data_IF_456097521215
#
_entry.id   IF_456097521215
#
_cell.length_a   1.000
_cell.length_b   1.000
_cell.length_c   1.000
_cell.angle_alpha   90.00
_cell.angle_beta   90.00
_cell.angle_gamma   90.00
#
_symmetry.space_group_name_H-M   'P 1'
#
loop_
_entity.id
_entity.type
_entity.pdbx_description
1 polymer ?
#
# COMPACT_ATOMS: atom_id res chain seq x y z
N UNK A 1 -38.32 35.49 14.65
CA UNK A 1 -37.38 35.81 15.23
C UNK A 1 -37.33 36.60 16.45
N UNK A 2 -35.88 36.36 17.10
CA UNK A 2 -35.35 36.24 18.09
C UNK A 2 -36.06 36.74 19.34
N UNK A 3 -36.38 36.30 20.65
CA UNK A 3 -35.58 36.86 22.25
C UNK A 3 -35.69 35.84 23.19
N UNK A 4 -34.53 35.09 23.39
CA UNK A 4 -33.70 35.53 24.54
C UNK A 4 -34.77 36.15 26.05
N UNK A 5 -33.99 35.73 27.23
CA UNK A 5 -32.87 34.96 27.87
C UNK A 5 -33.43 34.92 29.35
N UNK A 6 -33.24 34.40 30.37
CA UNK A 6 -32.58 34.07 31.61
C UNK A 6 -33.69 34.89 32.79
N UNK A 7 -34.10 33.89 34.00
CA UNK A 7 -32.99 33.16 35.07
C UNK A 7 -34.11 32.66 36.14
N UNK A 8 -33.27 32.05 36.97
CA UNK A 8 -33.78 31.99 38.41
C UNK A 8 -34.62 30.71 38.82
N UNK A 9 -33.64 30.24 39.85
CA UNK A 9 -32.77 30.06 41.19
C UNK A 9 -33.83 29.23 42.36
N UNK A 10 -32.98 28.91 43.11
CA UNK A 10 -34.03 28.43 44.35
C UNK A 10 -34.38 26.92 45.03
N UNK A 11 -32.94 26.47 44.89
CA UNK A 11 -32.93 25.72 46.60
C UNK A 11 -34.21 25.10 47.20
N UNK A 12 -34.30 23.84 47.83
CA UNK A 12 -33.99 23.46 49.28
C UNK A 12 -34.85 22.23 49.38
N UNK A 13 -34.13 21.74 50.06
CA UNK A 13 -34.33 20.29 50.75
C UNK A 13 -35.22 18.68 50.46
N UNK A 14 -34.68 17.59 51.32
CA UNK A 14 -35.35 16.91 51.36
C UNK A 14 -35.87 15.14 50.77
N UNK A 15 -34.35 14.39 51.37
CA UNK A 15 -34.62 13.36 51.82
C UNK A 15 -35.44 12.00 50.56
N UNK A 16 -35.00 10.83 50.74
CA UNK A 16 -35.71 9.44 50.92
C UNK A 16 -35.57 8.98 49.35
N UNK A 17 -34.61 7.68 48.76
CA UNK A 17 -34.87 7.07 47.86
C UNK A 17 -35.65 7.33 46.80
N UNK A 18 -34.86 6.61 45.69
CA UNK A 18 -34.85 5.52 44.94
C UNK A 18 -33.70 5.64 43.66
N UNK A 19 -32.85 4.93 42.64
CA UNK A 19 -32.24 4.77 41.39
C UNK A 19 -32.18 5.35 40.74
N UNK A 20 -30.86 5.38 40.65
CA UNK A 20 -30.08 4.97 39.12
C UNK A 20 -28.33 5.29 38.89
N UNK A 21 -27.95 4.24 39.29
CA UNK A 21 -26.89 4.42 37.69
C UNK A 21 -25.73 4.84 37.57
N UNK A 22 -24.80 5.39 38.14
CA UNK A 22 -23.80 5.59 37.53
C UNK A 22 -22.55 4.91 37.66
N UNK A 23 -22.00 3.71 37.20
CA UNK A 23 -20.85 2.96 37.45
C UNK A 23 -19.59 3.28 36.89
N UNK A 24 -19.15 4.05 37.53
CA UNK A 24 -17.09 4.10 37.05
C UNK A 24 -16.83 2.70 37.82
N UNK A 25 -16.63 2.33 36.87
CA UNK A 25 -15.46 1.42 36.64
C UNK A 25 -14.08 1.54 36.01
N UNK A 26 -13.16 2.36 36.61
CA UNK A 26 -11.74 2.35 36.28
C UNK A 26 -11.05 0.67 36.93
N UNK A 27 -10.64 -0.22 35.88
CA UNK A 27 -9.42 -0.59 35.94
C UNK A 27 -9.45 -2.14 37.13
N UNK A 28 -9.02 -3.30 36.33
CA UNK A 28 -8.35 -4.54 36.83
C UNK A 28 -9.65 -5.51 37.43
N UNK A 29 -9.72 -6.28 37.25
CA UNK A 29 -9.74 -8.00 37.48
C UNK A 29 -9.57 -8.82 36.41
N UNK A 30 -9.13 -9.94 36.47
CA UNK A 30 -9.04 -11.26 35.65
C UNK A 30 -9.99 -12.29 36.53
N UNK A 31 -11.58 -12.09 36.02
CA UNK A 31 -12.32 -13.53 36.35
C UNK A 31 -12.62 -13.85 35.37
N UNK A 32 -12.54 -15.17 35.38
CA UNK A 32 -13.75 -16.56 34.44
C UNK A 32 -14.81 -16.36 35.12
N UNK A 33 -15.37 -16.30 34.13
CA UNK A 33 -17.28 -16.34 34.87
C UNK A 33 -17.69 -17.58 34.08
N UNK A 34 -17.33 -18.78 34.10
CA UNK A 34 -18.18 -19.92 34.39
C UNK A 34 -19.78 -19.44 33.99
N UNK A 35 -20.40 -19.43 33.20
CA UNK A 35 -21.88 -19.31 33.00
C UNK A 35 -22.41 -20.80 32.28
N UNK A 36 -23.05 -21.64 32.81
CA UNK A 36 -23.07 -23.18 32.59
C UNK A 36 -24.70 -22.59 31.95
N UNK A 37 -25.03 -22.35 30.79
CA UNK A 37 -26.62 -22.16 30.28
C UNK A 37 -26.47 -24.14 29.51
N UNK A 38 -28.36 -24.11 30.20
CA UNK A 38 -28.41 -25.30 29.37
C UNK A 38 -29.25 -24.84 28.40
N UNK A 39 -29.10 -25.64 27.20
CA UNK A 39 -29.84 -25.47 26.33
C UNK A 39 -29.34 -25.32 24.85
N UNK A 40 -29.13 -25.91 23.91
CA UNK A 40 -28.33 -25.95 22.62
C UNK A 40 -27.27 -25.59 22.31
N UNK A 41 -26.29 -27.17 22.07
CA UNK A 41 -25.48 -26.54 21.29
C UNK A 41 -25.41 -26.53 20.44
N UNK A 42 -24.92 -24.71 19.90
CA UNK A 42 -24.66 -24.77 18.96
C UNK A 42 -22.75 -24.94 18.29
N UNK A 43 -23.70 -26.40 17.63
CA UNK A 43 -22.58 -27.02 17.09
C UNK A 43 -21.62 -26.09 16.64
N UNK A 44 -20.47 -25.71 17.19
CA UNK A 44 -19.14 -25.00 17.07
C UNK A 44 -19.44 -25.35 15.44
N UNK A 45 -19.85 -24.49 14.36
CA UNK A 45 -18.53 -24.66 13.10
C UNK A 45 -17.83 -23.25 13.58
N UNK A 46 -16.74 -23.54 14.69
CA UNK A 46 -15.32 -23.66 14.32
C UNK A 46 -15.49 -24.27 13.32
N UNK A 47 -16.22 -24.86 12.05
CA UNK A 47 -15.00 -24.19 10.69
C UNK A 47 -13.73 -24.76 11.23
N UNK A 48 -13.06 -26.01 11.00
CA UNK A 48 -11.87 -26.28 11.61
C UNK A 48 -11.60 -25.02 11.06
N UNK A 49 -10.47 -24.60 11.96
CA UNK A 49 -9.50 -23.39 11.49
C UNK A 49 -8.58 -24.35 10.63
N UNK A 50 -8.70 -24.19 9.21
CA UNK A 50 -8.27 -25.18 8.51
C UNK A 50 -6.44 -24.74 8.70
N UNK A 51 -5.38 -25.22 9.42
CA UNK A 51 -4.63 -25.37 9.63
C UNK A 51 -3.59 -24.54 8.33
N UNK A 52 -3.56 -23.66 8.88
CA UNK A 52 -2.90 -22.47 8.37
C UNK A 52 -2.09 -23.05 7.62
N UNK A 53 -1.52 -23.21 6.97
CA UNK A 53 -0.56 -24.00 6.21
C UNK A 53 0.72 -23.00 6.49
N UNK A 54 1.66 -23.62 7.04
CA UNK A 54 2.89 -22.63 7.20
C UNK A 54 3.60 -21.76 6.06
N UNK A 55 2.90 -22.70 4.84
CA UNK A 55 3.74 -22.42 3.53
C UNK A 55 2.18 -21.83 2.55
N UNK A 56 1.15 -20.67 2.91
CA UNK A 56 0.15 -20.19 2.84
C UNK A 56 0.16 -18.83 1.78
N UNK A 57 1.71 -18.47 1.19
CA UNK A 57 2.13 -16.90 1.18
C UNK A 57 2.73 -17.39 -0.21
N UNK A 58 3.39 -18.84 -0.11
CA UNK A 58 4.74 -18.97 -1.02
C UNK A 58 4.54 -20.02 -1.69
N UNK A 59 4.30 -19.62 -3.68
CA UNK A 59 3.80 -20.83 -4.53
C UNK A 59 4.98 -21.02 -4.68
N UNK A 60 5.48 -22.21 -5.51
CA UNK A 60 6.81 -23.04 -6.21
C UNK A 60 7.09 -21.23 -7.06
N UNK A 61 6.60 -20.78 -7.69
CA UNK A 61 7.28 -19.99 -8.49
C UNK A 61 7.81 -18.67 -7.76
N UNK A 62 6.76 -18.45 -6.93
CA UNK A 62 7.57 -17.12 -6.08
C UNK A 62 8.63 -17.33 -4.99
N UNK A 63 8.86 -19.13 -4.71
CA UNK A 63 9.92 -18.92 -4.13
C UNK A 63 11.45 -19.48 -5.15
N UNK A 64 11.17 -19.88 -6.51
CA UNK A 64 11.86 -19.55 -7.50
C UNK A 64 12.35 -18.07 -7.70
N UNK A 65 11.35 -17.32 -8.27
CA UNK A 65 12.09 -16.21 -8.20
C UNK A 65 12.83 -15.41 -7.10
N UNK A 66 12.36 -15.60 -5.52
CA UNK A 66 12.88 -15.47 -4.56
C UNK A 66 14.70 -15.76 -4.57
N UNK A 67 14.73 -17.15 -5.22
CA UNK A 67 16.04 -17.93 -5.14
C UNK A 67 16.74 -17.27 -6.11
N UNK A 68 15.98 -16.89 -7.40
CA UNK A 68 16.69 -16.37 -8.26
C UNK A 68 17.46 -14.86 -7.83
N UNK A 69 16.71 -14.07 -7.01
CA UNK A 69 16.80 -12.78 -6.61
C UNK A 69 18.03 -13.38 -4.95
N UNK A 70 17.93 -13.64 -4.58
CA UNK A 70 18.75 -14.16 -3.47
C UNK A 70 19.95 -14.73 -3.92
N UNK A 71 20.46 -15.16 -4.96
CA UNK A 71 21.72 -15.31 -5.85
C UNK A 71 21.91 -14.08 -6.60
N UNK A 72 21.33 -13.62 -7.21
CA UNK A 72 21.32 -12.39 -8.54
C UNK A 72 21.77 -11.63 -7.95
N UNK A 73 21.34 -11.53 -6.42
CA UNK A 73 22.28 -9.91 -5.84
C UNK A 73 23.50 -9.92 -5.75
N UNK A 74 23.75 -11.26 -5.07
CA UNK A 74 24.91 -11.21 -4.84
C UNK A 74 25.87 -11.07 -6.71
N UNK A 75 25.92 -11.75 -7.35
CA UNK A 75 26.08 -11.88 -8.67
C UNK A 75 26.56 -10.65 -9.55
N UNK A 76 25.21 -10.04 -9.39
CA UNK A 76 25.35 -8.33 -9.49
C UNK A 76 26.84 -7.69 -8.86
N UNK A 77 26.30 -7.76 -7.85
CA UNK A 77 27.53 -6.87 -7.04
C UNK A 77 28.89 -7.45 -7.66
N UNK A 78 29.22 -8.81 -7.78
CA UNK A 78 30.61 -9.30 -7.99
C UNK A 78 30.74 -8.57 -9.47
N UNK A 79 30.13 -8.72 -9.99
CA UNK A 79 29.73 -8.27 -11.49
C UNK A 79 30.31 -6.81 -11.96
N UNK A 80 29.51 -5.60 -11.09
CA UNK A 80 29.47 -4.23 -10.95
C UNK A 80 30.79 -3.85 -10.48
N UNK A 81 31.11 -4.56 -9.25
CA UNK A 81 32.56 -3.90 -8.46
C UNK A 81 33.53 -4.82 -8.59
N UNK A 82 33.86 -6.07 -9.39
CA UNK A 82 35.12 -6.82 -9.29
C UNK A 82 35.14 -6.93 -10.86
N UNK A 83 34.50 -7.36 -11.68
CA UNK A 83 34.50 -7.70 -13.09
C UNK A 83 34.17 -6.34 -14.45
N UNK A 84 33.89 -5.22 -13.68
CA UNK A 84 33.01 -4.50 -14.60
C UNK A 84 34.02 -3.53 -14.73
N UNK A 85 34.91 -3.02 -15.79
CA UNK A 85 35.88 -2.12 -15.88
C UNK A 85 35.59 -0.90 -15.57
N UNK A 86 36.12 0.13 -14.97
CA UNK A 86 35.97 1.19 -14.85
C UNK A 86 35.59 2.39 -15.88
N UNK A 87 35.16 3.72 -16.17
CA UNK A 87 34.50 4.13 -17.34
C UNK A 87 35.64 5.31 -17.50
N UNK A 88 35.82 5.54 -18.79
CA UNK A 88 37.07 6.31 -19.32
C UNK A 88 36.22 8.12 -18.34
N UNK A 89 35.54 8.57 -18.62
CA UNK A 89 35.09 9.96 -18.20
C UNK A 89 34.15 9.38 -16.62
N UNK A 90 33.73 8.44 -16.24
CA UNK A 90 33.07 8.29 -14.91
C UNK A 90 33.82 7.83 -14.56
N UNK A 91 34.87 6.65 -14.36
CA UNK A 91 35.77 6.65 -13.56
C UNK A 91 34.11 5.31 -12.69
N UNK A 92 34.43 5.64 -11.57
CA UNK A 92 33.70 4.43 -10.88
C UNK A 92 32.34 4.57 -10.74
N UNK A 93 32.03 5.88 -10.72
CA UNK A 93 30.60 6.15 -10.72
C UNK A 93 29.84 5.55 -11.56
N UNK A 94 29.94 4.82 -12.73
CA UNK A 94 29.11 4.22 -13.79
C UNK A 94 28.53 3.07 -13.06
N UNK A 95 29.55 2.41 -12.37
CA UNK A 95 28.81 1.49 -11.52
C UNK A 95 27.84 1.37 -10.82
N UNK A 96 27.66 2.46 -10.18
CA UNK A 96 26.24 2.88 -9.33
C UNK A 96 24.64 2.90 -10.64
N UNK A 97 25.17 3.11 -12.32
CA UNK A 97 23.97 3.01 -13.12
C UNK A 97 23.24 1.87 -13.30
N UNK A 98 23.99 0.51 -12.57
CA UNK A 98 23.85 -0.92 -13.05
C UNK A 98 22.66 -0.86 -12.16
N UNK A 99 22.62 -0.17 -10.90
CA UNK A 99 21.01 0.00 -10.50
C UNK A 99 20.45 0.89 -10.11
N UNK A 100 20.62 2.02 -10.43
CA UNK A 100 20.00 3.51 -10.47
C UNK A 100 19.15 3.88 -11.90
N UNK A 101 19.61 2.96 -13.23
CA UNK A 101 18.80 3.08 -14.37
C UNK A 101 17.98 1.74 -14.24
N UNK A 102 18.10 0.79 -14.11
CA UNK A 102 17.37 -0.22 -13.84
C UNK A 102 16.23 0.22 -12.55
N UNK A 103 16.26 0.78 -11.47
CA UNK A 103 15.43 1.18 -10.21
C UNK A 103 14.38 2.33 -10.96
N UNK A 104 14.97 3.10 -12.26
CA UNK A 104 14.15 4.34 -12.74
C UNK A 104 13.17 3.65 -13.62
N UNK A 105 13.32 2.80 -14.60
CA UNK A 105 13.16 1.82 -15.48
C UNK A 105 12.27 1.12 -14.86
N UNK A 106 12.68 0.55 -14.12
CA UNK A 106 11.39 -0.39 -13.48
C UNK A 106 10.15 0.73 -12.31
N UNK A 107 10.55 2.04 -11.71
CA UNK A 107 9.79 2.97 -11.72
C UNK A 107 8.50 3.40 -12.50
N UNK A 108 8.81 3.47 -13.63
CA UNK A 108 8.08 3.87 -14.80
C UNK A 108 7.35 2.84 -15.30
N UNK A 109 7.27 1.63 -15.04
CA UNK A 109 6.92 0.04 -15.16
C UNK A 109 6.02 0.06 -14.03
N UNK A 110 6.03 0.59 -12.90
CA UNK A 110 5.21 0.52 -12.27
C UNK A 110 4.14 1.21 -12.27
N UNK A 111 4.35 2.41 -12.32
CA UNK A 111 3.61 3.71 -12.78
C UNK A 111 2.56 3.20 -14.24
N UNK A 112 3.29 2.65 -15.00
CA UNK A 112 2.44 2.36 -16.16
C UNK A 112 1.50 1.38 -16.01
N UNK A 113 1.74 0.31 -14.71
CA UNK A 113 1.11 -0.85 -14.44
C UNK A 113 -0.11 -0.35 -13.76
N UNK A 114 0.14 0.89 -12.88
CA UNK A 114 -0.90 1.75 -12.14
C UNK A 114 -1.91 2.29 -12.85
N UNK A 115 -1.36 2.72 -13.89
CA UNK A 115 -2.24 3.29 -14.87
C UNK A 115 -3.23 2.29 -15.76
N UNK A 116 -2.39 0.64 -16.29
CA UNK A 116 -3.25 0.12 -16.97
C UNK A 116 -4.30 -0.77 -15.92
N UNK A 117 -3.79 -0.95 -14.53
CA UNK A 117 -5.11 -1.41 -13.66
C UNK A 117 -5.88 -0.24 -13.37
N UNK A 118 -5.64 0.99 -13.56
CA UNK A 118 -6.82 2.22 -12.88
C UNK A 118 -7.38 1.92 -14.55
N UNK A 119 -7.36 1.77 -15.35
CA UNK A 119 -8.00 1.94 -16.90
C UNK A 119 -8.72 0.93 -16.63
N UNK A 120 -8.47 -0.72 -16.18
CA UNK A 120 -8.78 -1.64 -16.27
C UNK A 120 -10.19 -1.80 -15.45
N UNK A 121 -9.23 -1.04 -14.23
CA UNK A 121 -10.34 -0.72 -13.40
C UNK A 121 -12.17 -0.16 -13.91
N UNK A 122 -11.59 0.89 -14.14
CA UNK A 122 -12.61 2.02 -14.75
C UNK A 122 -13.80 1.02 -15.89
N UNK A 123 -12.92 0.51 -16.37
CA UNK A 123 -13.34 -0.19 -17.58
C UNK A 123 -14.68 -1.58 -16.99
N UNK A 124 -13.98 -2.67 -16.87
CA UNK A 124 -14.28 -3.71 -16.13
C UNK A 124 -14.88 -3.52 -14.46
N UNK A 125 -14.83 -2.12 -13.43
CA UNK A 125 -15.04 -2.08 -12.13
C UNK A 125 -14.65 -3.72 -11.31
N UNK A 126 -13.34 -4.26 -11.90
CA UNK A 126 -13.13 -5.31 -11.08
C UNK A 126 -12.27 -4.96 -9.91
N UNK A 127 -12.60 -5.57 -8.76
CA UNK A 127 -11.23 -5.36 -7.35
C UNK A 127 -10.17 -6.28 -7.42
N UNK A 128 -9.78 -6.66 -8.64
CA UNK A 128 -8.20 -7.37 -9.25
C UNK A 128 -7.85 -6.70 -9.78
N UNK A 129 -8.00 -5.58 -10.84
CA UNK A 129 -7.17 -4.59 -10.97
C UNK A 129 -6.77 -3.15 -10.34
N UNK A 130 -8.08 -2.78 -9.35
CA UNK A 130 -8.02 -1.94 -8.04
C UNK A 130 -6.89 -2.47 -7.02
N UNK A 131 -6.79 -3.56 -7.12
CA UNK A 131 -5.47 -4.38 -6.55
C UNK A 131 -4.53 -4.19 -6.70
N UNK A 132 -4.01 -4.96 -7.75
CA UNK A 132 -2.80 -4.62 -8.85
C UNK A 132 -2.32 -2.99 -9.32
N UNK A 133 -3.05 -2.00 -9.61
CA UNK A 133 -2.36 -0.83 -9.68
C UNK A 133 -2.34 -0.21 -8.01
N UNK A 134 -2.77 -0.31 -6.95
CA UNK A 134 -2.52 -0.49 -5.64
C UNK A 134 -1.20 -0.67 -5.19
N UNK A 135 -1.29 -2.12 -5.89
CA UNK A 135 0.20 -3.06 -5.50
C UNK A 135 1.60 -2.28 -6.16
N UNK A 136 0.73 -2.07 -7.29
CA UNK A 136 2.12 -1.99 -8.13
C UNK A 136 2.27 -0.02 -7.83
N UNK A 137 1.68 0.97 -7.47
CA UNK A 137 2.35 1.81 -7.14
C UNK A 137 2.72 2.02 -5.87
N UNK A 138 2.61 1.14 -5.07
CA UNK A 138 3.60 1.44 -3.64
C UNK A 138 4.74 0.95 -3.49
N UNK A 139 4.81 -0.01 -4.67
CA UNK A 139 6.47 -0.56 -5.28
C UNK A 139 7.17 0.50 -6.19
N UNK A 140 6.59 1.62 -7.15
CA UNK A 140 6.63 2.58 -8.11
C UNK A 140 7.31 3.22 -7.45
N UNK A 141 6.54 3.87 -5.43
CA UNK A 141 7.48 4.82 -5.04
C UNK A 141 8.18 4.88 -4.40
N UNK A 142 8.46 3.60 -3.66
CA UNK A 142 9.70 3.28 -3.33
C UNK A 142 10.68 2.83 -4.41
N UNK A 143 10.81 2.75 -5.19
CA UNK A 143 11.51 2.58 -6.55
C UNK A 143 11.90 4.06 -6.97
N UNK A 144 11.20 5.03 -7.34
CA UNK A 144 10.99 6.18 -7.78
C UNK A 144 11.73 6.81 -6.53
N UNK A 145 11.91 6.30 -5.31
CA UNK A 145 12.34 7.30 -3.81
C UNK A 145 13.94 6.69 -4.02
N UNK A 146 14.08 5.35 -4.48
CA UNK A 146 15.47 4.75 -4.55
C UNK A 146 15.74 5.30 -5.75
N UNK A 147 15.59 5.69 -6.83
CA UNK A 147 16.07 6.43 -7.79
C UNK A 147 15.99 8.05 -7.62
N UNK A 148 15.62 8.92 -6.97
CA UNK A 148 15.88 9.98 -6.09
C UNK A 148 17.28 9.72 -5.51
N UNK A 149 17.01 8.85 -4.69
CA UNK A 149 18.25 8.92 -3.45
C UNK A 149 19.88 8.37 -4.47
N UNK A 150 19.65 7.41 -5.49
CA UNK A 150 20.97 7.33 -6.25
C UNK A 150 21.46 7.74 -7.12
N UNK A 151 20.32 8.51 -7.82
CA UNK A 151 20.47 9.68 -8.89
C UNK A 151 21.74 10.94 -8.03
N UNK A 152 21.36 11.47 -6.77
CA UNK A 152 21.64 12.58 -5.82
C UNK A 152 23.07 11.85 -5.44
N UNK A 153 23.23 10.39 -4.91
CA UNK A 153 24.71 9.78 -4.83
C UNK A 153 25.55 9.94 -6.36
N UNK A 154 24.70 9.59 -7.08
CA UNK A 154 25.58 9.40 -8.91
C UNK A 154 25.76 10.88 -8.89
N UNK A 155 25.00 12.36 -8.64
CA UNK A 155 25.29 13.30 -9.13
C UNK A 155 26.29 13.98 -8.72
N UNK A 156 27.02 13.57 -6.80
CA UNK A 156 28.02 14.07 -6.71
C UNK A 156 29.64 13.85 -6.84
N UNK A 157 29.84 12.64 -7.25
CA UNK A 157 30.95 12.76 -7.99
C UNK A 157 31.08 13.43 -9.68
N UNK A 158 29.90 13.16 -10.40
CA UNK A 158 29.64 13.75 -11.86
C UNK A 158 29.49 15.15 -12.04
N UNK A 159 28.67 15.69 -11.07
CA UNK A 159 28.40 17.36 -11.20
C UNK A 159 28.94 18.09 -9.91
N UNK A 160 29.35 17.49 -8.83
CA UNK A 160 29.54 17.93 -7.76
C UNK A 160 28.45 18.67 -7.04
N UNK A 161 27.29 18.21 -7.02
CA UNK A 161 26.20 18.74 -6.48
C UNK A 161 24.79 17.28 -6.50
N UNK A 162 24.06 17.55 -5.36
CA UNK A 162 23.32 16.60 -4.70
C UNK A 162 21.93 16.61 -5.30
N UNK A 163 21.45 18.15 -5.97
CA UNK A 163 20.53 18.42 -6.41
C UNK A 163 20.77 19.43 -7.31
N UNK A 164 19.63 19.72 -8.33
CA UNK A 164 20.30 20.71 -8.74
C UNK A 164 18.25 21.41 -9.05
N UNK A 165 17.71 22.29 -8.73
CA UNK A 165 16.94 22.84 -9.37
C UNK A 165 16.23 23.38 -10.65
N UNK A 166 17.47 23.75 -11.44
CA UNK A 166 17.25 24.33 -12.28
C UNK A 166 17.45 22.82 -13.90
N UNK A 167 17.52 21.69 -13.19
CA UNK A 167 17.68 20.64 -13.49
C UNK A 167 16.14 20.29 -14.06
N UNK A 168 15.08 19.69 -15.28
CA UNK A 168 14.16 19.73 -15.79
C UNK A 168 13.96 18.06 -15.37
N UNK A 169 14.88 17.34 -15.66
CA UNK A 169 14.62 15.80 -15.42
C UNK A 169 14.23 15.26 -13.82
N UNK A 170 15.61 16.25 -12.91
CA UNK A 170 15.18 15.95 -11.81
C UNK A 170 13.70 16.60 -10.93
N UNK A 171 13.91 17.39 -11.53
CA UNK A 171 12.71 18.17 -11.17
C UNK A 171 11.13 17.79 -11.22
N UNK A 172 11.00 16.71 -12.75
CA UNK A 172 9.33 16.23 -13.19
C UNK A 172 9.57 15.01 -12.53
N UNK A 173 10.68 14.23 -11.95
CA UNK A 173 11.06 12.73 -11.09
C UNK A 173 10.18 13.15 -10.52
N UNK A 174 10.78 14.57 -9.50
CA UNK A 174 10.18 14.81 -8.23
C UNK A 174 8.90 15.16 -8.05
N UNK A 175 8.10 15.69 -9.06
CA UNK A 175 6.62 15.86 -9.13
C UNK A 175 6.43 14.45 -9.22
N UNK A 176 6.49 13.88 -10.03
CA UNK A 176 5.87 12.34 -10.48
C UNK A 176 6.36 11.25 -9.12
N UNK A 177 7.19 11.86 -8.49
CA UNK A 177 7.34 10.98 -6.83
C UNK A 177 6.09 11.60 -6.27
N UNK A 178 6.35 12.83 -5.92
CA UNK A 178 4.97 13.40 -4.99
C UNK A 178 3.05 13.25 -5.23
N UNK A 179 3.36 12.85 -7.22
CA UNK A 179 2.08 13.00 -7.58
C UNK A 179 1.47 10.99 -7.00
N UNK A 180 2.08 10.11 -6.79
CA UNK A 180 2.08 8.84 -6.62
C UNK A 180 2.20 8.89 -4.80
N UNK A 181 2.82 9.63 -4.49
CA UNK A 181 2.81 9.54 -3.04
C UNK A 181 1.37 10.06 -2.84
N UNK A 182 1.13 11.36 -3.39
CA UNK A 182 -0.53 11.73 -2.97
C UNK A 182 -1.65 10.94 -3.41
N UNK A 183 -1.23 9.92 -4.26
CA UNK A 183 -2.00 8.74 -4.90
C UNK A 183 -2.50 7.63 -4.16
N UNK A 184 -1.15 7.36 -3.23
CA UNK A 184 -1.26 6.77 -1.83
C UNK A 184 -2.12 7.17 -0.52
N UNK A 185 -1.56 8.28 -0.28
CA UNK A 185 -2.31 9.49 0.44
C UNK A 185 -3.97 9.47 -0.05
N UNK A 186 -4.25 9.70 -1.60
CA UNK A 186 -5.80 9.81 -1.36
C UNK A 186 -6.13 8.58 -1.17
N UNK A 187 -5.93 6.74 -1.28
CA UNK A 187 -6.46 5.73 -0.77
C UNK A 187 -6.50 5.90 0.61
N UNK A 188 -6.15 6.36 1.31
CA UNK A 188 -6.16 6.63 2.91
C UNK A 188 -6.90 7.29 3.22
N UNK A 189 -7.42 8.37 2.36
CA UNK A 189 -9.11 8.78 2.53
C UNK A 189 -10.35 8.38 2.70
N UNK A 190 -10.90 8.20 4.13
CA UNK A 190 -12.44 7.67 4.26
C UNK A 190 -13.22 7.51 3.14
N UNK A 191 -13.54 6.71 2.30
CA UNK A 191 -14.91 6.74 1.37
C UNK A 191 -15.08 5.05 1.44
N UNK A 192 -15.89 4.70 0.55
CA UNK A 192 -16.53 4.12 -0.02
C UNK A 192 -15.57 3.03 -1.09
N UNK A 193 -15.52 1.85 -0.98
CA UNK A 193 -14.45 1.17 -1.63
C UNK A 193 -14.86 1.51 -3.08
N UNK A 194 -15.63 1.18 -3.68
CA UNK A 194 -15.68 1.94 -4.87
C UNK A 194 -14.97 3.16 -5.40
N UNK A 195 -15.62 4.08 -4.18
CA UNK A 195 -15.71 5.83 -4.78
C UNK A 195 -14.10 6.16 -4.67
N UNK A 196 -13.54 5.47 -3.30
CA UNK A 196 -11.88 5.25 -3.59
C UNK A 196 -11.08 4.75 -4.82
N UNK A 197 -11.48 3.79 -5.28
CA UNK A 197 -11.00 2.87 -6.08
C UNK A 197 -10.77 3.88 -7.40
N UNK A 198 -12.44 4.55 -7.46
CA UNK A 198 -12.26 5.73 -8.76
C UNK A 198 -11.91 6.36 -8.62
N UNK A 199 -11.82 6.91 -7.81
CA UNK A 199 -10.89 8.44 -7.30
C UNK A 199 -9.17 8.14 -7.57
N UNK A 200 -8.70 7.13 -7.13
CA UNK A 200 -7.62 6.62 -7.34
C UNK A 200 -7.09 6.27 -8.49
N UNK A 201 -8.11 5.50 -9.53
CA UNK A 201 -7.93 5.08 -10.56
C UNK A 201 -7.36 6.69 -11.79
N UNK A 202 -8.55 7.40 -11.37
CA UNK A 202 -8.18 8.69 -12.24
C UNK A 202 -6.77 9.44 -12.02
N UNK A 203 -6.78 9.28 -11.13
CA UNK A 203 -5.51 10.33 -10.02
C UNK A 203 -3.78 9.34 -10.47
N UNK A 204 -4.42 7.98 -10.59
CA UNK A 204 -3.07 6.93 -11.50
C UNK A 204 -3.24 7.42 -12.79
N UNK A 205 -3.67 7.49 -13.63
CA UNK A 205 -3.86 7.98 -14.56
C UNK A 205 -3.11 9.54 -14.93
N UNK A 206 -3.75 10.08 -14.16
CA UNK A 206 -3.32 11.36 -14.46
C UNK A 206 -1.58 11.76 -14.09
N UNK A 207 -1.40 10.72 -13.10
CA UNK A 207 0.07 10.80 -12.75
C UNK A 207 1.19 10.13 -13.65
N UNK A 208 0.73 8.78 -14.60
CA UNK A 208 1.42 8.62 -15.34
C UNK A 208 1.89 9.52 -16.88
N UNK A 209 1.06 10.67 -16.92
CA UNK A 209 1.42 11.02 -17.78
C UNK A 209 2.58 12.43 -17.64
N UNK A 210 2.89 12.27 -16.59
CA UNK A 210 4.26 12.73 -16.54
C UNK A 210 5.68 11.80 -16.75
N UNK A 211 5.13 10.11 -16.88
CA UNK A 211 6.40 9.89 -17.48
C UNK A 211 7.08 10.26 -18.69
N UNK A 212 6.16 10.53 -20.00
CA UNK A 212 6.69 11.16 -21.00
C UNK A 212 7.61 11.91 -20.91
N UNK A 213 7.04 12.97 -20.17
CA UNK A 213 7.53 14.52 -19.89
C UNK A 213 9.04 14.09 -18.92
N UNK A 214 8.99 13.58 -18.19
CA UNK A 214 10.34 12.98 -17.72
C UNK A 214 11.23 12.44 -18.06
N UNK A 215 10.79 11.00 -19.06
CA UNK A 215 11.70 10.15 -20.12
C UNK A 215 12.47 11.10 -21.02
N UNK A 216 11.84 11.98 -22.06
CA UNK A 216 11.75 13.00 -22.80
C UNK A 216 12.71 14.39 -22.21
N UNK A 217 12.29 14.76 -20.90
CA UNK A 217 12.82 15.57 -20.12
C UNK A 217 14.11 16.04 -21.07
N UNK A 218 15.38 15.38 -20.91
CA UNK A 218 16.39 15.40 -22.18
C UNK A 218 16.67 15.97 -23.29
N UNK A 219 15.73 15.02 -24.28
CA UNK A 219 15.58 15.73 -25.18
C UNK A 219 14.67 16.95 -25.60
N UNK A 220 14.12 16.93 -24.57
CA UNK A 220 13.35 18.46 -25.01
C UNK A 220 13.86 19.43 -24.09
N UNK A 221 14.21 19.69 -23.12
CA UNK A 221 15.02 20.74 -22.60
C UNK A 221 16.28 20.22 -22.39
N UNK A 222 17.67 20.41 -22.97
CA UNK A 222 19.08 20.15 -23.40
C UNK A 222 19.72 21.07 -23.12
N UNK A 223 19.04 22.41 -22.49
CA UNK A 223 20.00 23.30 -22.32
C UNK A 223 19.33 23.60 -20.71
N UNK A 224 18.94 22.68 -20.45
CA UNK A 224 17.88 23.18 -18.72
C UNK A 224 18.38 21.43 -18.16
N UNK A 225 19.25 20.22 -18.36
CA UNK A 225 19.56 19.26 -17.71
C UNK A 225 20.87 19.18 -17.66
N UNK A 226 21.16 18.90 -16.61
CA UNK A 226 22.60 18.55 -16.10
C UNK A 226 23.18 16.68 -16.98
N UNK A 227 21.96 15.97 -17.25
CA UNK A 227 21.23 14.19 -17.96
C UNK A 227 22.51 14.53 -19.43
N UNK A 228 23.07 13.87 -19.53
CA UNK A 228 23.56 13.60 -20.78
C UNK A 228 22.48 12.53 -21.35
N UNK A 229 22.76 12.16 -23.15
CA UNK A 229 21.87 11.38 -23.46
C UNK A 229 21.92 10.05 -23.09
N UNK A 230 21.09 9.04 -23.26
CA UNK A 230 21.94 7.78 -23.15
C UNK A 230 22.68 7.04 -24.07
N UNK A 231 23.77 6.46 -23.54
CA UNK A 231 24.82 5.61 -24.97
C UNK A 231 24.90 4.46 -24.58
N UNK A 232 23.71 4.12 -24.39
CA UNK A 232 23.14 2.89 -24.45
C UNK A 232 22.72 2.92 -25.89
N UNK A 233 22.52 3.75 -27.22
CA UNK A 233 21.59 4.01 -28.05
C UNK A 233 23.16 3.90 -28.97
N UNK A 234 24.22 4.42 -28.51
CA UNK A 234 25.40 4.61 -29.64
C UNK A 234 25.61 3.37 -30.23
N UNK A 235 25.53 2.35 -29.63
CA UNK A 235 26.33 0.93 -29.73
C UNK A 235 27.47 1.04 -29.39
N UNK A 236 28.42 1.97 -28.67
CA UNK A 236 30.05 1.67 -28.23
C UNK A 236 30.11 1.45 -26.57
N UNK A 237 29.33 0.94 -26.42
CA UNK A 237 29.68 0.03 -24.43
C UNK A 237 30.23 -1.04 -24.42
N UNK A 238 31.53 -1.45 -23.82
CA UNK A 238 32.34 -2.98 -23.53
C UNK A 238 31.36 -3.76 -23.35
N UNK A 239 31.83 -4.83 -24.44
CA UNK A 239 30.85 -5.97 -24.24
C UNK A 239 30.31 -6.35 -22.34
N UNK A 240 31.49 -6.34 -21.17
CA UNK A 240 30.96 -6.41 -20.44
C UNK A 240 30.50 -5.70 -19.26
N UNK A 241 30.43 -4.82 -19.64
CA UNK A 241 29.38 -2.97 -19.25
C UNK A 241 27.90 -3.60 -19.27
N UNK A 242 27.88 -3.23 -21.06
CA UNK A 242 26.71 -4.11 -20.87
C UNK A 242 25.85 -5.18 -20.74
N UNK A 243 26.54 -5.92 -20.71
CA UNK A 243 26.39 -7.09 -19.56
C UNK A 243 25.82 -7.08 -18.42
N UNK A 244 26.82 -6.82 -17.62
CA UNK A 244 26.28 -5.90 -16.15
C UNK A 244 25.21 -4.85 -16.42
N UNK A 245 24.78 -4.23 -16.92
CA UNK A 245 24.09 -3.28 -17.52
C UNK A 245 22.43 -4.09 -17.12
N UNK A 246 22.50 -5.11 -18.46
CA UNK A 246 21.74 -6.43 -19.05
C UNK A 246 21.08 -7.14 -17.38
N UNK A 247 22.21 -7.64 -16.68
CA UNK A 247 22.06 -8.39 -15.56
C UNK A 247 21.49 -7.30 -14.44
N UNK A 248 21.61 -5.80 -14.41
CA UNK A 248 21.01 -5.26 -13.53
C UNK A 248 19.67 -5.34 -13.35
N UNK A 249 19.23 -4.92 -14.82
CA UNK A 249 18.31 -4.62 -15.45
C UNK A 249 17.01 -5.79 -14.87
N UNK A 250 17.48 -7.29 -15.39
CA UNK A 250 16.79 -8.44 -15.22
C UNK A 250 16.92 -8.73 -13.74
N UNK A 251 17.64 -8.35 -12.78
CA UNK A 251 17.40 -8.69 -11.42
C UNK A 251 16.31 -7.47 -10.66
N UNK A 252 16.51 -6.39 -11.32
CA UNK A 252 15.45 -5.37 -10.45
C UNK A 252 14.31 -5.70 -11.12
N UNK A 253 14.03 -5.82 -12.57
CA UNK A 253 12.54 -6.78 -12.80
C UNK A 253 12.19 -7.85 -12.51
N UNK A 254 13.06 -8.97 -11.69
CA UNK A 254 12.74 -9.90 -11.14
C UNK A 254 12.54 -9.75 -9.92
N UNK A 255 12.80 -8.28 -9.18
CA UNK A 255 12.41 -8.24 -7.82
C UNK A 255 11.18 -7.36 -7.96
N UNK A 256 11.08 -7.15 -8.77
CA UNK A 256 9.79 -5.80 -9.35
C UNK A 256 8.44 -7.04 -9.29
N UNK A 257 8.96 -7.88 -10.18
CA UNK A 257 7.78 -9.12 -10.17
C UNK A 257 7.46 -9.87 -9.00
N UNK A 258 8.22 -10.10 -8.28
CA UNK A 258 8.25 -10.58 -6.87
C UNK A 258 7.83 -9.76 -5.90
N UNK A 259 8.33 -8.66 -5.38
CA UNK A 259 7.30 -7.24 -4.91
C UNK A 259 5.90 -7.43 -5.45
N UNK A 260 5.75 -7.40 -6.46
CA UNK A 260 4.14 -6.71 -7.11
C UNK A 260 3.40 -8.46 -6.59
N UNK A 261 3.58 -9.87 -7.00
CA UNK A 261 3.01 -10.51 -6.48
C UNK A 261 2.75 -10.93 -5.18
N UNK A 262 3.77 -10.44 -4.10
CA UNK A 262 3.45 -10.38 -3.10
C UNK A 262 2.70 -9.47 -2.38
N UNK A 263 2.51 -8.33 -2.73
CA UNK A 263 1.89 -6.73 -2.51
C UNK A 263 0.66 -7.19 -2.78
N UNK A 264 0.37 -7.22 -3.86
CA UNK A 264 -1.00 -8.19 -4.23
C UNK A 264 -1.87 -9.36 -4.12
N UNK A 265 -1.28 -10.06 -3.18
CA UNK A 265 -1.55 -11.22 -2.19
C UNK A 265 -2.03 -10.44 -1.12
N UNK A 266 -0.95 -9.70 -0.70
CA UNK A 266 -1.44 -8.99 0.84
C UNK A 266 -2.70 -8.40 0.93
N UNK A 267 -2.94 -7.33 -0.18
CA UNK A 267 -3.66 -6.75 -0.53
C UNK A 267 -5.20 -7.22 -0.91
N UNK A 268 -5.48 -8.67 -1.31
CA UNK A 268 -5.94 -9.23 -1.58
C UNK A 268 -6.71 -9.90 -0.43
N UNK A 269 -6.12 -10.64 0.07
CA UNK A 269 -6.54 -11.34 1.09
C UNK A 269 -6.85 -10.08 2.88
N UNK A 270 -6.28 -9.22 3.04
CA UNK A 270 -6.79 -8.03 3.54
C UNK A 270 -8.21 -7.41 3.30
N UNK A 271 -8.30 -7.61 1.89
CA UNK A 271 -9.76 -7.32 1.42
C UNK A 271 -11.01 -8.40 2.10
N UNK A 272 -10.39 -9.61 1.78
CA UNK A 272 -11.22 -10.74 1.95
C UNK A 272 -11.01 -11.16 3.39
N UNK A 273 -10.47 -10.49 4.55
CA UNK A 273 -10.18 -10.72 5.78
C UNK A 273 -11.37 -9.80 6.58
N UNK A 274 -11.31 -8.55 5.85
CA UNK A 274 -12.18 -7.38 6.00
C UNK A 274 -13.77 -8.21 5.88
N UNK A 275 -14.28 -8.52 4.45
CA UNK A 275 -15.61 -8.81 4.19
C UNK A 275 -15.30 -10.14 5.40
N UNK A 276 -15.35 -10.74 6.00
CA UNK A 276 -15.48 -11.88 6.18
C UNK A 276 -15.71 -11.65 7.92
N UNK A 277 -14.90 -10.74 8.25
CA UNK A 277 -15.02 -10.27 9.56
C UNK A 277 -16.78 -9.37 9.79
N UNK A 278 -17.07 -8.77 8.54
CA UNK A 278 -18.19 -7.91 8.64
C UNK A 278 -19.13 -9.05 8.59
N UNK A 279 -19.63 -10.50 7.97
CA UNK A 279 -20.31 -11.32 7.70
C UNK A 279 -20.46 -11.99 9.45
N UNK A 280 -19.28 -12.30 10.21
CA UNK A 280 -19.32 -13.18 11.35
C UNK A 280 -20.03 -11.56 12.52
N UNK A 281 -19.84 -10.63 12.43
CA UNK A 281 -20.29 -9.26 13.16
C UNK A 281 -22.14 -9.11 12.61
N UNK A 282 -22.65 -9.20 11.30
CA UNK A 282 -23.46 -9.15 10.81
C UNK A 282 -24.67 -10.20 11.89
N UNK A 283 -24.08 -11.65 11.71
CA UNK A 283 -24.38 -12.99 12.44
C UNK A 283 -24.77 -12.81 13.54
N UNK A 284 -23.64 -12.45 14.15
CA UNK A 284 -23.69 -12.09 15.88
C UNK A 284 -24.66 -11.44 16.41
N UNK A 285 -25.17 -10.32 15.56
CA UNK A 285 -26.28 -9.45 16.13
C UNK A 285 -27.60 -9.52 15.50
N UNK A 286 -27.78 -10.37 14.83
CA UNK A 286 -29.09 -11.15 14.42
C UNK A 286 -29.20 -12.45 14.92
N UNK A 287 -28.38 -12.92 15.80
CA UNK A 287 -28.34 -14.23 17.12
C UNK A 287 -28.80 -13.17 18.32
N UNK A 288 -27.99 -12.07 18.80
CA UNK A 288 -28.62 -11.16 19.52
C UNK A 288 -30.31 -10.65 19.64
N UNK A 289 -30.30 -9.98 18.53
CA UNK A 289 -31.77 -9.73 18.21
C UNK A 289 -32.49 -10.60 18.54
N UNK A 290 -32.34 -12.19 18.01
CA UNK A 290 -33.34 -13.12 18.06
C UNK A 290 -33.46 -13.51 19.23
N UNK A 291 -32.58 -13.62 19.97
CA UNK A 291 -32.27 -13.68 21.17
C UNK A 291 -33.11 -12.92 22.44
N UNK A 292 -33.61 -11.89 22.00
CA UNK A 292 -34.21 -10.57 22.75
C UNK A 292 -35.94 -11.08 22.34
N UNK A 293 -36.18 -11.34 21.27
CA UNK A 293 -37.45 -11.75 20.74
C UNK A 293 -38.39 -12.84 21.32
N UNK A 294 -36.88 -14.10 21.46
CA UNK A 294 -37.54 -15.31 22.25
C UNK A 294 -37.59 -15.25 23.78
N UNK A 295 -37.63 -13.81 24.64
CA UNK A 295 -37.70 -13.94 25.76
C UNK A 295 -39.20 -13.58 26.27
N UNK A 296 -39.88 -14.59 27.25
CA UNK A 296 -40.90 -14.37 27.63
C UNK A 296 -41.15 -13.21 27.41
N UNK A 297 -42.29 -12.79 27.05
CA UNK A 297 -43.02 -11.22 27.47
C UNK A 297 -43.42 -11.56 29.19
N UNK A 298 -43.06 -10.55 29.87
CA UNK A 298 -43.61 -10.88 31.35
C UNK A 298 -45.04 -10.98 31.56
N UNK A 299 -45.16 -11.77 32.48
CA UNK A 299 -46.59 -11.64 32.72
C UNK A 299 -47.47 -10.30 32.47
N UNK A 300 -48.28 -10.08 31.72
CA UNK A 300 -49.14 -8.84 31.52
C UNK A 300 -50.28 -9.28 32.89
N UNK A 301 -49.94 -8.59 33.94
CA UNK A 301 -50.63 -8.81 35.22
C UNK A 301 -52.25 -8.02 34.98
N UNK A 302 -52.67 -9.70 34.61
CA UNK A 302 -54.42 -9.43 34.89
C UNK A 302 -54.52 -9.64 36.56
N UNK A 303 -55.94 -8.47 36.36
CA UNK A 303 -56.38 -8.16 37.43
C UNK A 303 -56.09 -8.39 38.86
N UNK A 304 -55.55 -7.39 39.84
CA UNK A 304 -56.25 -7.02 41.09
C UNK A 304 -57.77 -6.27 41.10
N UNK A 305 -58.23 -7.28 41.13
CA UNK A 305 -59.73 -6.97 41.21
C UNK A 305 -59.83 -7.30 43.33
N UNK A 306 -60.03 -6.08 44.14
CA UNK A 306 -60.66 -6.39 45.68
C UNK A 306 -60.61 -5.03 45.60
#
# INVERSE_FOLDING_TARGET
MRRRIWSCGCRWLGVARTSSFICCCVHSFRYVCLWRTRGGCVKNKLIAIKKISKNATSSRSTRFLGFCLALGVPILILFAFVFSPKDDTMEDAVRLLYIHVPVAIFSYIAFGVTATGSICYLWKRSRWWDTTAHASAEIGVIFCALTLVTGSIWGRPTWNTWWEWGDVRLVTTLVMFLMFVGYLALRQVPAAPEVRAKRAAIVGIIGTINIPIVNRSVEWWENSTLHQQSSLTDGNLEDLTLFTWFLGTLIVGIAYLWLLIHRFRVGWLSTEYETQGYGVAIEERLAEANSQDQSPSAPQGEDEAK
#
